data_IF_036091718417
#
_entry.id   IF_036091718417
#
_cell.length_a   1.000
_cell.length_b   1.000
_cell.length_c   1.000
_cell.angle_alpha   90.00
_cell.angle_beta   90.00
_cell.angle_gamma   90.00
#
_symmetry.space_group_name_H-M   'P 1'
#
loop_
_entity.id
_entity.type
_entity.pdbx_description
1 polymer ?
#
# COMPACT_ATOMS: atom_id res chain seq x y z
N UNK A 1 -10.82 -5.20 2.24
CA UNK A 1 -11.86 -4.06 1.85
C UNK A 1 -11.20 -2.65 1.63
N UNK A 2 -11.21 -1.87 0.83
CA UNK A 2 -10.67 -0.15 0.93
C UNK A 2 -10.80 0.55 1.79
N UNK A 3 -10.18 0.94 2.76
CA UNK A 3 -10.75 2.42 3.66
C UNK A 3 -10.22 3.82 3.20
N UNK A 4 -11.00 4.71 2.80
CA UNK A 4 -10.53 5.67 2.56
C UNK A 4 -11.38 7.08 3.73
N UNK A 5 -10.26 8.22 3.90
CA UNK A 5 -10.88 9.30 4.61
C UNK A 5 -9.81 10.44 4.46
N UNK A 6 -10.46 11.28 3.76
CA UNK A 6 -9.59 12.99 3.33
C UNK A 6 -10.36 13.90 2.85
N UNK A 7 -10.02 14.93 1.64
CA UNK A 7 -11.37 15.52 0.93
C UNK A 7 -10.74 15.74 -0.05
N UNK A 8 -10.86 17.10 -0.39
CA UNK A 8 -10.61 17.04 -2.35
C UNK A 8 -9.25 17.30 -2.59
N UNK A 9 -8.16 18.31 -1.72
CA UNK A 9 -6.46 18.04 -1.60
C UNK A 9 -5.98 16.73 -1.00
N UNK A 10 -6.46 16.04 0.17
CA UNK A 10 -5.66 15.10 0.71
C UNK A 10 -6.76 13.92 1.07
N UNK A 11 -6.11 13.13 0.70
CA UNK A 11 -6.60 11.09 0.78
C UNK A 11 -5.81 10.35 1.25
N UNK A 12 -6.28 10.10 2.55
CA UNK A 12 -5.53 8.60 2.83
C UNK A 12 -5.97 7.60 2.50
N UNK A 13 -5.29 6.74 1.88
CA UNK A 13 -6.12 5.20 1.72
C UNK A 13 -5.39 3.91 2.34
N UNK A 14 -5.88 3.28 2.99
CA UNK A 14 -5.45 1.97 3.27
C UNK A 14 -6.25 0.64 3.27
N UNK A 15 -5.58 -0.21 1.89
CA UNK A 15 -5.69 -0.98 0.89
C UNK A 15 -5.39 -2.49 1.37
N UNK A 16 -5.74 -3.67 1.54
CA UNK A 16 -4.90 -4.88 0.90
C UNK A 16 -3.59 -4.46 -0.29
N UNK A 17 -2.80 -5.23 0.19
CA UNK A 17 -1.49 -5.27 -0.66
C UNK A 17 -1.33 -6.66 -1.08
N UNK A 18 -1.17 -7.30 -2.53
CA UNK A 18 -0.86 -8.70 -2.21
C UNK A 18 0.15 -8.19 -3.51
N UNK A 19 1.42 -9.03 -3.06
CA UNK A 19 2.84 -8.93 -3.65
C UNK A 19 3.62 -10.16 -3.48
N UNK A 20 4.58 -10.17 -4.41
CA UNK A 20 5.52 -11.50 -4.23
C UNK A 20 6.76 -11.04 -3.75
N UNK A 21 7.63 -11.64 -2.89
CA UNK A 21 9.03 -11.27 -2.72
C UNK A 21 10.24 -12.12 -3.48
N UNK A 22 11.26 -12.10 -3.89
CA UNK A 22 12.46 -12.68 -4.26
C UNK A 22 12.95 -13.25 -3.21
N UNK A 23 13.10 -14.73 -3.02
CA UNK A 23 14.67 -15.62 -1.88
C UNK A 23 15.63 -15.07 -3.27
N UNK A 24 16.60 -15.45 -2.27
CA UNK A 24 18.19 -15.46 -2.27
C UNK A 24 18.17 -17.10 -3.39
N UNK A 25 17.45 -17.63 -3.59
CA UNK A 25 17.34 -18.68 -4.17
C UNK A 25 16.95 -18.71 -5.66
N UNK A 26 16.45 -17.31 -5.97
CA UNK A 26 15.89 -16.99 -7.43
C UNK A 26 14.34 -17.90 -6.63
N UNK A 27 13.68 -17.90 -6.19
CA UNK A 27 12.47 -18.66 -5.98
C UNK A 27 11.77 -17.22 -5.18
N UNK A 28 9.98 -17.39 -6.09
CA UNK A 28 9.70 -16.66 -5.32
C UNK A 28 8.14 -17.08 -4.62
N UNK A 29 8.22 -15.90 -3.21
CA UNK A 29 7.10 -15.91 -2.01
C UNK A 29 6.13 -15.26 -1.95
N UNK A 30 4.55 -15.67 -1.67
CA UNK A 30 3.86 -14.75 -1.36
C UNK A 30 4.08 -13.55 -0.20
N UNK A 31 3.39 -12.05 -0.48
CA UNK A 31 4.27 -11.00 0.63
C UNK A 31 2.56 -10.53 0.67
N UNK A 32 1.57 -11.01 1.15
CA UNK A 32 0.40 -10.21 1.23
C UNK A 32 0.11 -9.20 2.30
N UNK A 33 -0.24 -8.49 2.63
CA UNK A 33 -0.43 -7.23 3.72
C UNK A 33 -1.25 -6.23 3.26
N UNK A 34 -0.84 -4.74 3.64
CA UNK A 34 -1.60 -3.55 3.53
C UNK A 34 -0.62 -2.24 3.24
N UNK A 35 -0.93 -1.70 2.32
CA UNK A 35 -0.29 -0.44 1.88
C UNK A 35 -1.47 0.73 2.94
N UNK A 36 -0.70 1.87 2.97
CA UNK A 36 -1.15 2.85 3.87
C UNK A 36 -0.60 3.94 2.76
N UNK A 37 -1.12 4.50 2.27
CA UNK A 37 -1.18 5.85 0.91
C UNK A 37 -1.70 7.30 1.50
N UNK A 38 -0.38 8.34 1.46
CA UNK A 38 -1.33 10.10 1.29
C UNK A 38 -0.92 10.09 0.10
N UNK A 39 -2.16 10.55 -0.51
CA UNK A 39 -2.45 11.34 -1.94
C UNK A 39 -2.87 12.65 -1.77
N UNK A 40 -1.90 13.10 -2.68
CA UNK A 40 -2.37 15.09 -2.97
C UNK A 40 -2.92 15.32 -3.91
N UNK A 41 -3.52 16.57 -4.06
CA UNK A 41 -3.83 16.78 -5.71
C UNK A 41 -2.60 18.01 -5.77
N UNK A 42 -1.90 17.62 -6.62
CA UNK A 42 -1.48 18.37 -7.50
C UNK A 42 -1.75 18.55 -9.23
N UNK A 43 -1.92 19.77 -10.05
CA UNK A 43 -2.12 20.24 -10.52
C UNK A 43 -3.05 19.08 -11.68
N UNK A 44 -4.58 19.08 -10.72
CA UNK A 44 -5.29 18.22 -10.77
C UNK A 44 -5.29 16.69 -11.15
N UNK A 45 -4.22 16.50 -10.45
CA UNK A 45 -3.60 14.72 -10.84
C UNK A 45 -3.58 14.89 -8.76
N UNK A 46 -3.75 13.26 -8.53
CA UNK A 46 -3.47 12.39 -7.18
C UNK A 46 -2.18 12.03 -7.15
N UNK A 47 -1.05 12.60 -6.36
CA UNK A 47 0.18 12.34 -6.42
C UNK A 47 0.04 11.38 -5.18
N UNK A 48 0.72 9.97 -4.90
CA UNK A 48 1.31 10.08 -3.80
C UNK A 48 2.46 10.68 -2.53
N UNK A 49 2.30 10.70 -1.73
CA UNK A 49 3.33 12.01 -0.98
C UNK A 49 3.49 11.08 -0.27
N UNK A 50 3.22 10.27 0.25
CA UNK A 50 4.05 9.30 1.16
C UNK A 50 3.01 7.92 0.96
N UNK A 51 3.98 6.45 1.37
CA UNK A 51 3.47 4.98 1.11
C UNK A 51 4.03 3.85 2.68
N UNK A 52 3.27 3.43 2.69
CA UNK A 52 3.35 2.56 3.71
C UNK A 52 3.06 1.22 3.80
N UNK A 53 4.22 0.34 4.00
CA UNK A 53 3.56 -1.35 3.06
C UNK A 53 3.82 -2.05 4.36
N UNK A 54 2.96 -2.38 4.99
CA UNK A 54 3.20 -3.81 6.08
C UNK A 54 2.58 -5.14 5.45
N UNK A 55 3.19 -6.46 6.05
CA UNK A 55 3.14 -7.67 5.82
C UNK A 55 2.47 -7.74 6.60
N UNK A 56 1.43 -9.11 6.12
CA UNK A 56 0.26 -10.04 6.96
C UNK A 56 1.22 -10.69 7.91
N UNK A 57 1.26 -10.57 9.65
CA UNK A 57 1.55 -11.56 10.35
C UNK A 57 1.36 -13.10 9.26
N UNK A 58 2.86 -13.41 9.45
CA UNK A 58 3.22 -14.97 9.66
C UNK A 58 2.62 -14.96 10.45
N UNK A 59 1.00 -16.58 10.53
CA UNK A 59 0.94 -17.22 11.59
C UNK A 59 1.66 -18.11 12.04
N UNK A 60 2.36 -18.06 13.64
CA UNK A 60 2.97 -19.11 13.77
C UNK A 60 2.32 -20.47 14.18
#
# INVERSE_FOLDING_TARGET
>A
EVHCAGGDDLLGVIVPWDSVGAGPDGTWFPRPGRATLILARRDGRWVAIHSHFSLAPSGR
#
